data_IF_915765841676
#
_entry.id   IF_915765841676
#
_cell.length_a   1.000
_cell.length_b   1.000
_cell.length_c   1.000
_cell.angle_alpha   90.00
_cell.angle_beta   90.00
_cell.angle_gamma   90.00
#
_symmetry.space_group_name_H-M   'P 1'
#
loop_
_entity.id
_entity.type
_entity.pdbx_description
1 polymer ?
#
# COMPACT_ATOMS: atom_id res chain seq x y z
N UNK A 1 7.48 21.08 -1.30
CA UNK A 1 6.94 21.49 0.04
C UNK A 1 5.65 20.56 -0.04
N UNK A 2 4.19 19.92 -0.11
CA UNK A 2 3.21 19.66 0.02
C UNK A 2 4.19 18.44 0.74
N UNK A 3 4.45 17.38 -0.53
CA UNK A 3 4.56 15.93 -0.03
C UNK A 3 5.64 15.94 1.50
N UNK A 4 6.71 16.82 1.24
CA UNK A 4 7.17 17.11 3.34
C UNK A 4 6.45 17.01 4.55
N UNK A 5 5.31 17.79 3.85
CA UNK A 5 4.17 18.84 4.72
C UNK A 5 3.68 17.71 5.26
N UNK A 6 3.55 16.97 3.47
CA UNK A 6 1.97 15.85 4.12
C UNK A 6 2.79 14.39 4.97
N UNK A 7 4.01 14.17 5.10
CA UNK A 7 4.64 13.35 5.57
C UNK A 7 4.87 13.59 7.26
N UNK A 8 4.99 14.38 7.19
CA UNK A 8 5.31 15.08 8.81
C UNK A 8 3.86 14.77 9.16
N UNK A 9 2.94 15.51 9.05
CA UNK A 9 1.73 15.30 9.26
C UNK A 9 0.75 13.77 9.65
N UNK A 10 0.96 12.96 8.19
CA UNK A 10 1.17 12.31 8.29
C UNK A 10 1.69 11.21 9.64
N UNK A 11 3.12 11.92 9.52
CA UNK A 11 3.60 10.84 11.17
C UNK A 11 2.60 11.33 12.44
N UNK A 12 2.36 12.23 12.69
CA UNK A 12 2.26 12.89 13.80
C UNK A 12 0.26 12.61 14.07
N UNK A 13 -0.03 11.82 12.88
CA UNK A 13 -1.57 11.69 12.83
C UNK A 13 -1.59 9.79 12.94
N UNK A 14 -0.59 9.71 12.74
CA UNK A 14 -0.69 7.56 12.89
C UNK A 14 -0.57 6.99 14.40
N UNK A 15 -1.91 6.73 14.18
CA UNK A 15 -2.88 6.64 15.33
C UNK A 15 -1.60 6.37 17.08
N UNK A 16 -0.55 5.76 16.83
CA UNK A 16 0.31 4.88 18.20
C UNK A 16 0.98 6.53 18.31
N UNK A 17 1.56 7.17 17.35
CA UNK A 17 2.33 8.72 17.64
C UNK A 17 1.23 9.75 18.16
N UNK A 18 -0.03 9.93 17.77
CA UNK A 18 -1.27 10.48 17.98
C UNK A 18 -1.70 10.20 19.65
N UNK A 19 -1.44 8.66 20.00
CA UNK A 19 -1.58 8.53 21.22
C UNK A 19 -0.79 8.68 22.40
N UNK A 20 0.67 8.44 21.64
CA UNK A 20 1.81 8.74 22.97
C UNK A 20 2.06 10.05 22.43
N UNK A 21 1.68 10.90 22.00
CA UNK A 21 1.64 12.69 21.73
C UNK A 21 0.87 12.78 23.29
N UNK A 22 -0.81 12.41 23.11
CA UNK A 22 -1.89 12.65 24.21
C UNK A 22 -1.38 12.10 25.51
N UNK A 23 -0.55 10.77 25.97
CA UNK A 23 -0.33 10.44 26.91
C UNK A 23 1.04 11.53 27.60
N UNK A 24 2.25 11.98 26.30
CA UNK A 24 3.00 12.80 26.91
C UNK A 24 2.64 13.87 27.60
N UNK A 25 1.48 14.75 26.86
CA UNK A 25 1.27 16.02 27.07
C UNK A 25 0.44 15.68 28.56
N UNK A 26 -0.42 15.14 28.93
CA UNK A 26 -1.16 14.21 30.13
C UNK A 26 -0.20 14.28 31.10
N UNK A 27 1.07 13.71 30.91
CA UNK A 27 2.48 13.75 31.95
C UNK A 27 2.61 15.16 32.17
N UNK A 28 3.14 15.91 31.44
CA UNK A 28 3.94 17.07 31.35
C UNK A 28 2.90 18.12 32.40
N UNK A 29 1.19 17.79 31.44
CA UNK A 29 0.27 18.98 32.07
C UNK A 29 0.40 18.73 33.79
N UNK A 30 0.23 17.17 33.98
CA UNK A 30 0.32 16.37 35.85
C UNK A 30 1.49 17.32 36.45
N UNK A 31 2.17 17.64 36.11
CA UNK A 31 3.31 17.91 37.12
C UNK A 31 3.09 19.48 36.81
N UNK A 32 2.21 19.86 36.61
CA UNK A 32 1.86 21.59 36.54
C UNK A 32 0.78 22.15 37.70
N UNK A 33 0.42 23.48 37.40
CA UNK A 33 -1.10 23.64 38.29
C UNK A 33 -2.32 22.81 37.91
N UNK A 34 -2.05 22.50 36.27
CA UNK A 34 -3.01 22.14 36.10
C UNK A 34 -3.36 20.57 35.76
N UNK A 35 -2.64 19.75 36.96
CA UNK A 35 -2.65 18.45 37.59
C UNK A 35 -3.99 17.81 36.69
N UNK A 36 -4.86 18.06 36.92
CA UNK A 36 -6.26 17.18 37.38
C UNK A 36 -6.79 17.02 35.69
N UNK A 37 -6.57 18.43 35.02
CA UNK A 37 -6.31 18.15 33.58
C UNK A 37 -5.32 17.23 32.61
N UNK A 38 -4.41 17.02 32.76
CA UNK A 38 -2.70 16.40 33.01
C UNK A 38 -3.30 14.52 33.37
N UNK A 39 -3.63 14.38 34.45
CA UNK A 39 -4.21 13.06 34.90
C UNK A 39 -5.12 12.71 34.21
N UNK A 40 -6.27 13.63 33.71
CA UNK A 40 -7.36 12.79 33.00
C UNK A 40 -7.04 12.41 30.97
N UNK A 41 -6.33 13.53 30.72
CA UNK A 41 -5.55 13.29 29.30
C UNK A 41 -4.83 12.06 29.00
N UNK A 42 -3.74 11.67 30.30
CA UNK A 42 -3.27 10.67 30.18
C UNK A 42 -4.04 9.49 30.61
N UNK A 43 -4.63 9.43 31.43
CA UNK A 43 -5.93 8.57 31.52
C UNK A 43 -6.61 8.09 29.92
N UNK A 44 -7.05 9.07 29.46
CA UNK A 44 -7.90 9.01 28.06
C UNK A 44 -7.01 8.53 26.54
N UNK A 45 -5.85 9.09 27.07
CA UNK A 45 -4.59 8.40 26.22
C UNK A 45 -4.24 7.08 26.53
N UNK A 46 -4.36 6.03 27.63
CA UNK A 46 -4.00 4.89 28.27
C UNK A 46 -5.32 4.00 27.38
N UNK A 47 -6.80 4.29 27.58
CA UNK A 47 -7.58 4.18 27.42
C UNK A 47 -7.98 3.93 25.97
N UNK A 48 -7.60 4.78 25.25
CA UNK A 48 -7.37 4.89 23.67
C UNK A 48 -6.24 3.64 23.23
N UNK A 49 -5.20 3.32 24.15
CA UNK A 49 -4.00 2.96 23.49
C UNK A 49 -4.77 1.41 23.69
N UNK A 50 -5.20 0.98 25.06
CA UNK A 50 -5.70 -0.15 24.99
C UNK A 50 -6.93 -0.27 24.32
N UNK A 51 -8.29 0.13 23.86
CA UNK A 51 -8.88 0.60 22.35
C UNK A 51 -8.30 -0.18 21.02
N UNK A 52 -7.32 0.57 21.01
CA UNK A 52 -6.92 0.94 19.90
C UNK A 52 -6.26 -0.82 19.42
N UNK A 53 -4.95 -1.15 20.81
CA UNK A 53 -4.35 -2.36 20.93
C UNK A 53 -4.57 -3.40 20.58
N UNK A 54 -5.83 -3.60 21.88
CA UNK A 54 -6.59 -4.79 22.59
C UNK A 54 -8.18 -5.48 21.76
N UNK A 55 -8.73 -4.25 21.17
CA UNK A 55 -10.01 -4.43 21.03
C UNK A 55 -10.03 -4.75 19.35
N UNK A 56 -10.90 -5.23 18.73
CA UNK A 56 -11.30 -5.67 17.10
C UNK A 56 -11.40 -4.46 16.54
N UNK A 57 -10.95 -2.98 17.02
CA UNK A 57 -11.50 -2.03 16.17
C UNK A 57 -10.52 -2.36 14.67
N UNK A 58 -9.15 -2.69 14.91
CA UNK A 58 -8.16 -2.63 13.75
C UNK A 58 -8.71 -3.22 12.63
N UNK A 59 -9.21 -4.95 13.35
CA UNK A 59 -9.83 -5.32 11.94
C UNK A 59 -11.23 -5.02 11.90
N UNK A 60 -12.14 -3.91 12.50
CA UNK A 60 -13.17 -4.16 11.93
C UNK A 60 -13.11 -2.85 10.48
N UNK A 61 -12.50 -1.79 10.80
CA UNK A 61 -11.70 -0.78 10.13
C UNK A 61 -10.82 -1.59 9.02
N UNK A 62 -10.24 -1.79 9.01
CA UNK A 62 -9.52 -3.25 7.59
C UNK A 62 -10.76 -3.87 6.68
N UNK A 63 -11.65 -4.42 7.58
CA UNK A 63 -12.53 -5.36 6.91
C UNK A 63 -13.27 -4.30 5.94
N UNK A 64 -13.80 -2.98 6.57
CA UNK A 64 -14.21 -2.13 5.89
C UNK A 64 -13.63 -1.64 4.49
N UNK A 65 -12.82 -1.49 4.20
CA UNK A 65 -11.85 -1.40 3.51
C UNK A 65 -11.14 -2.62 1.91
N UNK A 66 -11.22 -3.93 2.86
CA UNK A 66 -10.68 -4.60 2.10
C UNK A 66 -12.01 -5.66 1.46
N UNK A 67 -13.20 -5.69 2.29
CA UNK A 67 -13.86 -6.64 1.55
C UNK A 67 -14.41 -6.06 0.18
N UNK A 68 -14.76 -4.14 -0.13
CA UNK A 68 -15.10 -3.75 -1.02
C UNK A 68 -14.72 -4.38 -2.43
N UNK A 69 -13.73 -5.31 -2.56
CA UNK A 69 -13.09 -5.75 -4.30
C UNK A 69 -13.25 -7.17 -3.93
N UNK A 70 -13.79 -7.60 -4.12
CA UNK A 70 -13.58 -9.76 -4.10
C UNK A 70 -12.57 -10.13 -4.52
N UNK A 71 -12.22 -11.41 -4.01
CA UNK A 71 -11.09 -11.96 -4.96
C UNK A 71 -10.95 -11.67 -6.44
N UNK A 72 -10.25 -11.31 -7.54
CA UNK A 72 -10.76 -11.34 -8.42
C UNK A 72 -10.75 -12.54 -8.79
N UNK A 73 -11.87 -12.99 -10.28
CA UNK A 73 -11.99 -14.11 -10.79
C UNK A 73 -11.64 -14.50 -12.00
N UNK A 74 -11.16 -15.37 -12.49
CA UNK A 74 -11.22 -15.57 -14.23
C UNK A 74 -12.15 -16.04 -14.85
N UNK A 75 -12.74 -14.51 -15.97
CA UNK A 75 -14.03 -14.32 -16.38
C UNK A 75 -13.31 -14.31 -18.09
N UNK A 76 -13.74 -14.92 -18.83
CA UNK A 76 -13.67 -14.05 -20.78
C UNK A 76 -12.37 -14.53 -21.27
N UNK A 77 -11.72 -13.00 -21.31
CA UNK A 77 -10.67 -13.21 -21.88
C UNK A 77 -9.34 -12.42 -21.36
N UNK A 78 -8.07 -13.33 -21.78
CA UNK A 78 -6.75 -13.13 -21.14
C UNK A 78 -7.09 -10.94 -20.57
N UNK A 79 -6.62 -10.65 -19.96
CA UNK A 79 -6.06 -9.46 -19.47
C UNK A 79 -4.64 -8.90 -20.51
N UNK A 80 -5.10 -8.08 -21.33
CA UNK A 80 -3.93 -7.08 -21.94
C UNK A 80 -2.49 -7.31 -21.20
N UNK A 81 -2.98 -6.64 -19.78
CA UNK A 81 -1.83 -5.83 -19.20
C UNK A 81 -2.59 -5.69 -17.40
N UNK A 82 -1.15 -5.88 -16.58
CA UNK A 82 -1.21 -5.98 -15.37
C UNK A 82 -0.59 -4.89 -14.49
N UNK A 83 -1.10 -4.13 -14.06
CA UNK A 83 -0.54 -3.26 -13.38
C UNK A 83 0.10 -3.39 -11.37
N UNK A 84 1.02 -3.38 -11.58
CA UNK A 84 1.42 -4.17 -10.05
C UNK A 84 1.49 -2.55 -9.30
N UNK A 85 0.93 -1.98 -8.25
CA UNK A 85 1.72 -1.12 -7.17
C UNK A 85 2.56 -1.21 -6.23
N UNK A 86 3.23 -0.26 -6.34
CA UNK A 86 4.80 -0.02 -5.57
C UNK A 86 4.03 -0.18 -4.43
N UNK A 87 4.88 -0.39 -3.39
CA UNK A 87 4.74 -0.42 -1.45
C UNK A 87 4.94 -1.26 -1.26
N UNK A 88 5.68 -2.54 -1.59
CA UNK A 88 5.89 -4.05 -1.45
C UNK A 88 7.06 -4.06 -1.43
N UNK A 89 8.62 -3.12 -1.51
CA UNK A 89 10.03 -3.68 -1.58
C UNK A 89 10.15 -1.91 -0.94
N UNK A 90 11.37 -2.24 0.11
CA UNK A 90 12.02 -1.39 0.46
C UNK A 90 13.21 -1.26 -0.62
N UNK A 91 13.35 -0.17 -1.97
CA UNK A 91 14.52 -0.29 -2.62
C UNK A 91 15.79 0.16 -1.93
N UNK A 92 15.92 1.24 -1.08
CA UNK A 92 16.95 1.19 -0.52
C UNK A 92 18.16 0.76 0.23
N UNK A 93 16.91 -0.63 0.88
CA UNK A 93 17.89 -1.37 1.70
C UNK A 93 18.48 -2.41 0.74
N UNK A 94 17.31 -2.71 -0.56
CA UNK A 94 17.46 -3.31 -1.46
C UNK A 94 19.23 -3.19 -2.53
N UNK A 95 18.89 -1.85 -2.42
CA UNK A 95 20.46 -0.97 -2.94
C UNK A 95 21.85 -1.25 -2.07
N UNK A 96 21.16 -1.43 -0.73
CA UNK A 96 22.50 -1.61 0.41
C UNK A 96 23.16 -3.35 0.12
N UNK A 97 21.94 -3.50 0.15
CA UNK A 97 21.92 -5.41 1.00
C UNK A 97 22.19 -6.06 -0.71
N UNK A 98 21.94 -6.04 -1.32
CA UNK A 98 22.15 -6.46 -2.90
C UNK A 98 21.09 -7.67 -3.17
N UNK A 99 20.31 -7.86 -2.20
CA UNK A 99 18.86 -8.67 -2.41
C UNK A 99 17.30 -7.79 -2.47
N UNK A 100 16.22 -8.32 -3.00
CA UNK A 100 15.15 -7.39 -2.79
C UNK A 100 14.81 -7.71 -1.70
N UNK A 101 14.65 -6.48 -0.98
CA UNK A 101 13.90 -6.45 0.35
C UNK A 101 12.52 -6.16 0.63
N UNK A 102 11.65 -7.39 0.43
CA UNK A 102 10.10 -7.06 0.53
C UNK A 102 9.57 -6.94 2.06
N UNK A 103 8.53 -5.87 1.83
CA UNK A 103 8.11 -5.78 3.16
C UNK A 103 6.46 -6.99 3.15
N UNK A 104 5.93 -6.88 4.51
CA UNK A 104 4.80 -7.72 4.77
C UNK A 104 3.49 -7.33 3.45
N UNK A 105 3.47 -6.69 2.04
CA UNK A 105 2.55 -6.35 1.53
C UNK A 105 3.41 -7.13 0.23
N UNK A 106 4.73 -7.87 0.21
CA UNK A 106 5.55 -8.79 -1.37
C UNK A 106 4.57 -9.72 -1.46
N UNK A 107 2.78 -10.38 -1.28
CA UNK A 107 2.22 -10.83 -2.32
C UNK A 107 1.96 -10.12 -3.60
N UNK A 108 2.03 -9.03 -3.72
CA UNK A 108 1.89 -7.78 -4.94
C UNK A 108 2.74 -8.35 -6.00
N UNK A 109 4.12 -8.45 -5.58
CA UNK A 109 4.85 -9.50 -6.40
C UNK A 109 5.21 -10.33 -6.67
N UNK A 110 4.41 -11.60 -5.87
CA UNK A 110 4.58 -12.76 -5.67
C UNK A 110 3.44 -13.26 -7.35
N UNK A 111 1.76 -12.38 -6.63
CA UNK A 111 1.15 -12.17 -7.65
C UNK A 111 1.85 -11.65 -9.30
N UNK A 112 2.23 -10.85 -8.86
CA UNK A 112 2.67 -10.38 -10.56
C UNK A 112 3.45 -11.49 -11.52
N UNK A 113 4.21 -11.91 -10.69
CA UNK A 113 5.05 -13.72 -10.96
C UNK A 113 4.18 -13.77 -11.26
N UNK A 114 2.61 -14.98 -10.75
CA UNK A 114 2.20 -15.74 -11.11
C UNK A 114 1.46 -15.73 -12.15
N UNK A 115 0.74 -14.08 -12.59
CA UNK A 115 0.10 -13.65 -12.95
C UNK A 115 1.03 -13.22 -14.38
N UNK A 116 1.78 -13.51 -14.32
CA UNK A 116 2.79 -12.99 -15.73
C UNK A 116 3.17 -14.15 -16.54
N UNK A 117 3.14 -15.40 -15.77
CA UNK A 117 3.25 -17.03 -15.84
C UNK A 117 1.85 -17.26 -16.54
N UNK A 118 0.50 -16.97 -15.85
CA UNK A 118 -0.34 -17.37 -16.25
C UNK A 118 -1.25 -16.68 -17.89
N UNK A 119 -0.33 -15.65 -18.22
CA UNK A 119 -0.80 -14.31 -19.21
C UNK A 119 0.75 -14.05 -19.89
N UNK A 120 0.75 -15.23 -20.59
CA UNK A 120 2.51 -14.82 -21.31
C UNK A 120 2.21 -13.47 -22.23
N UNK A 121 1.80 -13.66 -22.75
CA UNK A 121 1.27 -12.51 -23.68
C UNK A 121 0.57 -10.86 -23.15
N UNK A 122 -0.01 -10.95 -21.59
CA UNK A 122 0.11 -9.50 -20.73
C UNK A 122 1.36 -8.64 -20.88
N UNK A 123 1.51 -7.70 -20.50
CA UNK A 123 2.55 -6.58 -20.54
C UNK A 123 2.63 -6.54 -18.78
N UNK A 124 2.91 -6.16 -18.35
CA UNK A 124 3.55 -6.28 -16.86
C UNK A 124 3.74 -4.72 -16.56
N UNK A 125 3.03 -3.78 -15.99
CA UNK A 125 3.51 -2.87 -15.40
C UNK A 125 3.84 -2.62 -13.91
N UNK A 126 5.17 -2.35 -13.72
CA UNK A 126 5.53 -1.90 -12.42
C UNK A 126 5.37 -0.23 -12.10
N UNK A 127 4.51 -0.09 -11.55
CA UNK A 127 4.54 1.69 -11.07
C UNK A 127 4.49 1.58 -9.51
N UNK A 128 5.53 2.24 -8.90
CA UNK A 128 6.23 2.64 -7.76
C UNK A 128 7.88 3.12 -7.58
N UNK A 129 7.67 4.66 -7.60
CA UNK A 129 9.33 5.18 -7.36
C UNK A 129 9.88 4.66 -5.93
N UNK A 130 10.47 6.01 -5.46
CA UNK A 130 10.70 5.81 -4.10
C UNK A 130 9.98 7.03 -3.10
N UNK A 131 9.69 6.12 -2.39
CA UNK A 131 9.01 7.03 -1.21
C UNK A 131 10.20 7.93 -0.02
N UNK A 132 11.24 7.93 -0.40
CA UNK A 132 12.59 8.35 0.80
C UNK A 132 12.58 10.34 0.01
N UNK A 133 12.37 11.13 0.47
CA UNK A 133 12.71 12.05 -0.11
C UNK A 133 13.64 13.06 -0.14
N UNK A 134 14.93 11.93 0.26
CA UNK A 134 15.90 12.88 0.90
C UNK A 134 16.76 12.18 -0.32
N UNK A 135 17.31 10.93 0.09
CA UNK A 135 18.64 10.29 -0.50
C UNK A 135 18.01 9.08 -0.61
N UNK A 136 17.01 8.75 -2.27
CA UNK A 136 16.72 7.74 -2.89
C UNK A 136 17.76 6.99 -3.74
N UNK A 137 17.77 5.55 -3.57
CA UNK A 137 19.05 4.92 -3.97
C UNK A 137 18.55 4.17 -5.16
N UNK A 138 17.29 3.65 -5.07
CA UNK A 138 16.79 2.56 -6.42
C UNK A 138 15.48 2.90 -6.05
N UNK A 139 14.53 2.73 -6.96
CA UNK A 139 13.29 2.59 -7.48
C UNK A 139 12.29 1.46 -7.05
N UNK A 140 11.10 1.05 -6.95
CA UNK A 140 10.89 -0.04 -6.59
C UNK A 140 10.57 -0.75 -7.81
N UNK A 141 10.15 0.66 -9.15
CA UNK A 141 10.14 -0.63 -10.01
C UNK A 141 11.52 -1.34 -10.74
N UNK A 142 12.53 -0.22 -10.41
CA UNK A 142 13.56 -1.33 -11.33
C UNK A 142 13.58 -2.66 -10.55
N UNK A 143 13.89 -2.60 -8.75
CA UNK A 143 13.97 -3.62 -7.95
C UNK A 143 13.16 -4.44 -8.34
N UNK A 144 11.90 -4.00 -8.64
CA UNK A 144 10.54 -5.33 -8.95
C UNK A 144 11.33 -5.75 -10.52
N UNK A 145 11.04 -5.15 -11.54
CA UNK A 145 11.93 -5.85 -12.99
C UNK A 145 12.87 -6.38 -12.31
N UNK A 146 14.15 -6.13 -11.85
CA UNK A 146 14.89 -7.46 -11.82
C UNK A 146 14.15 -9.16 -10.96
N UNK A 147 13.75 -8.63 -10.26
CA UNK A 147 13.15 -9.90 -9.55
C UNK A 147 12.17 -10.67 -10.36
N UNK A 148 11.37 -9.82 -11.01
CA UNK A 148 10.45 -10.48 -12.50
C UNK A 148 11.54 -10.91 -13.46
N UNK A 149 12.31 -10.68 -13.41
CA UNK A 149 13.78 -11.53 -14.64
C UNK A 149 14.22 -12.57 -14.06
N UNK A 150 14.39 -12.34 -12.83
CA UNK A 150 15.21 -13.89 -12.28
C UNK A 150 13.98 -14.70 -11.98
N UNK A 151 12.89 -14.31 -11.85
CA UNK A 151 11.73 -15.55 -12.36
C UNK A 151 11.25 -15.89 -13.24
N UNK A 152 11.91 -15.51 -14.65
CA UNK A 152 12.05 -15.39 -16.33
C UNK A 152 11.03 -14.88 -17.11
N UNK A 153 10.51 -13.93 -16.26
CA UNK A 153 9.38 -12.74 -16.98
C UNK A 153 10.56 -11.99 -17.87
N UNK A 154 10.01 -12.48 -19.23
CA UNK A 154 11.28 -11.25 -20.13
C UNK A 154 10.97 -9.99 -20.29
N UNK A 155 11.93 -9.41 -20.39
CA UNK A 155 12.30 -8.01 -20.42
C UNK A 155 11.35 -7.05 -20.96
N UNK A 156 10.99 -7.86 -22.47
CA UNK A 156 10.51 -6.76 -23.54
C UNK A 156 8.39 -6.58 -22.77
N UNK A 157 8.37 -7.17 -22.02
CA UNK A 157 7.34 -7.28 -21.17
C UNK A 157 6.91 -6.28 -20.23
N UNK A 158 8.06 -5.91 -19.64
CA UNK A 158 8.12 -5.39 -18.63
C UNK A 158 8.36 -3.62 -18.59
N UNK A 159 7.39 -3.07 -18.04
CA UNK A 159 6.85 -1.60 -18.21
C UNK A 159 7.50 -0.76 -17.10
N UNK A 160 8.50 -0.07 -17.23
CA UNK A 160 8.65 0.23 -15.52
C UNK A 160 8.07 2.50 -15.33
N UNK A 161 7.35 2.36 -14.22
CA UNK A 161 6.92 3.57 -13.71
C UNK A 161 7.91 3.95 -12.63
N UNK A 162 8.76 4.47 -12.30
CA UNK A 162 9.74 4.30 -11.36
C UNK A 162 9.61 6.07 -10.97
N UNK A 163 9.04 7.11 -11.04
CA UNK A 163 8.73 8.42 -10.93
C UNK A 163 7.86 8.64 -9.88
N UNK A 164 7.10 7.99 -9.64
CA UNK A 164 5.48 8.58 -8.58
C UNK A 164 6.51 8.14 -7.20
N UNK A 165 5.60 8.92 -6.36
CA UNK A 165 5.89 8.62 -4.37
C UNK A 165 4.55 8.62 -3.91
N UNK A 166 3.03 8.78 -4.73
CA UNK A 166 1.82 8.86 -4.09
C UNK A 166 0.96 8.07 -5.17
N UNK A 167 -0.23 7.35 -5.00
CA UNK A 167 -1.10 6.66 -5.82
C UNK A 167 -1.61 7.45 -7.12
N UNK A 168 -1.94 8.91 -6.83
CA UNK A 168 -2.00 9.72 -7.53
C UNK A 168 -0.87 9.70 -9.04
N UNK A 169 -0.02 9.97 -8.42
CA UNK A 169 1.62 10.25 -9.63
C UNK A 169 1.52 8.83 -10.03
N UNK A 170 1.27 7.39 -9.01
CA UNK A 170 1.08 6.52 -10.35
C UNK A 170 -0.02 5.92 -11.40
N UNK A 171 -1.18 6.49 -11.27
CA UNK A 171 -1.95 6.59 -12.34
C UNK A 171 -1.59 7.60 -13.41
N UNK A 172 -1.12 8.57 -13.37
CA UNK A 172 -1.17 10.01 -13.93
C UNK A 172 0.16 9.39 -14.34
N UNK A 173 1.16 8.87 -14.37
CA UNK A 173 2.67 8.60 -14.83
C UNK A 173 2.17 7.05 -15.70
N UNK A 174 1.84 6.35 -14.81
CA UNK A 174 1.49 5.08 -15.92
C UNK A 174 0.55 5.40 -16.76
N UNK A 175 -0.15 5.80 -17.39
CA UNK A 175 -0.86 6.81 -18.30
C UNK A 175 -0.53 6.58 -19.58
N UNK A 176 0.96 7.47 -19.48
CA UNK A 176 1.82 7.70 -20.48
C UNK A 176 2.58 7.17 -21.17
N UNK A 177 2.88 5.86 -20.79
CA UNK A 177 3.44 5.25 -20.79
C UNK A 177 3.15 3.71 -21.42
N UNK A 178 1.56 3.32 -21.21
CA UNK A 178 1.09 2.37 -21.68
C UNK A 178 -0.15 2.44 -22.98
N UNK A 179 -0.38 4.08 -23.12
CA UNK A 179 -1.11 4.30 -23.88
C UNK A 179 -2.53 3.29 -23.99
N UNK A 180 -3.59 3.41 -22.88
CA UNK A 180 -4.41 2.25 -23.09
C UNK A 180 -5.78 2.71 -23.75
N UNK A 181 -6.01 1.33 -24.56
CA UNK A 181 -6.73 1.79 -25.58
C UNK A 181 -8.23 1.17 -25.48
N UNK A 182 -9.65 2.02 -25.92
CA UNK A 182 -10.62 0.84 -25.51
C UNK A 182 -10.69 -0.33 -25.85
N UNK A 183 -11.55 -1.04 -24.86
CA UNK A 183 -11.58 -2.38 -24.89
C UNK A 183 -10.25 -3.56 -24.61
N UNK A 184 -9.54 -2.64 -24.12
CA UNK A 184 -8.44 -3.50 -23.46
C UNK A 184 -8.95 -3.57 -21.77
N UNK A 185 -8.30 -4.98 -21.42
CA UNK A 185 -8.56 -5.59 -19.82
C UNK A 185 -7.13 -5.39 -19.14
N UNK A 186 -7.28 -4.92 -18.29
CA UNK A 186 -6.13 -4.38 -17.10
C UNK A 186 -6.39 -4.51 -15.71
N UNK A 187 -5.68 -5.22 -15.18
CA UNK A 187 -5.54 -6.26 -13.98
C UNK A 187 -4.95 -5.14 -13.14
N UNK A 188 -5.05 -4.43 -11.44
CA UNK A 188 -4.72 -3.52 -10.73
C UNK A 188 -3.96 -4.52 -9.46
N UNK A 189 -3.28 -4.58 -9.48
CA UNK A 189 -2.86 -5.21 -8.45
C UNK A 189 -2.49 -4.57 -7.28
N UNK A 190 -3.14 -4.64 -6.38
CA UNK A 190 -2.60 -4.00 -4.85
C UNK A 190 -2.82 -4.69 -3.81
N UNK A 191 -2.74 -4.39 -2.52
CA UNK A 191 -3.12 -5.15 -1.32
C UNK A 191 -4.61 -4.65 -1.30
N UNK A 192 -5.31 -5.61 -0.36
CA UNK A 192 -7.06 -5.51 -0.75
C UNK A 192 -7.82 -4.27 -0.15
N UNK A 193 -6.88 -3.97 1.28
CA UNK A 193 -7.58 -2.47 1.80
C UNK A 193 -7.25 -1.69 1.26
N UNK A 194 -5.93 -1.40 0.40
CA UNK A 194 -5.95 0.06 -0.95
C UNK A 194 -6.59 -0.03 -1.91
N UNK A 195 -6.74 -1.12 -2.06
CA UNK A 195 -7.55 -1.17 -3.71
C UNK A 195 -9.13 -0.24 -3.20
N UNK A 196 -9.60 0.08 -2.77
CA UNK A 196 -10.39 0.87 -2.89
C UNK A 196 -10.04 2.34 -3.30
N UNK A 197 -8.62 2.90 -2.88
CA UNK A 197 -8.25 3.99 -3.22
C UNK A 197 -7.66 4.32 -4.16
N UNK A 198 -7.30 2.50 -4.57
CA UNK A 198 -6.61 2.68 -6.05
C UNK A 198 -6.81 2.53 -6.88
N UNK A 199 -8.47 2.09 -6.97
CA UNK A 199 -9.22 1.82 -8.26
C UNK A 199 -10.03 3.23 -8.31
N UNK A 200 -10.17 3.88 -7.32
CA UNK A 200 -10.45 5.48 -7.57
C UNK A 200 -9.90 6.59 -8.43
N UNK A 201 -8.42 5.96 -7.92
CA UNK A 201 -7.81 7.08 -8.41
C UNK A 201 -7.31 6.45 -9.98
N UNK A 202 -7.10 5.63 -10.47
CA UNK A 202 -6.94 4.92 -11.68
C UNK A 202 -8.53 5.20 -12.80
N UNK A 203 -9.47 5.22 -12.12
CA UNK A 203 -10.13 5.39 -12.73
C UNK A 203 -10.45 6.64 -13.20
N UNK A 204 -10.01 7.62 -12.23
CA UNK A 204 -10.40 9.16 -12.38
C UNK A 204 -9.49 9.57 -13.42
N UNK A 205 -7.97 8.77 -13.47
CA UNK A 205 -7.50 9.33 -14.53
C UNK A 205 -7.56 8.49 -15.72
N UNK A 206 -8.94 8.15 -15.89
CA UNK A 206 -9.56 7.83 -17.49
C UNK A 206 -9.55 6.29 -17.40
N UNK A 207 -8.22 5.64 -16.40
CA UNK A 207 -7.81 3.59 -16.64
C UNK A 207 -9.50 2.80 -16.58
N UNK A 208 -9.52 2.06 -17.65
CA UNK A 208 -10.49 0.64 -17.18
C UNK A 208 -9.93 -0.44 -16.46
N UNK A 209 -9.66 -0.20 -15.46
CA UNK A 209 -9.09 -1.32 -14.68
C UNK A 209 -10.16 -2.56 -13.91
N UNK A 210 -9.31 -3.88 -13.48
CA UNK A 210 -10.30 -4.41 -12.84
C UNK A 210 -9.77 -4.77 -11.79
N UNK A 211 -9.77 -4.84 -10.29
CA UNK A 211 -9.47 -5.03 -9.41
C UNK A 211 -9.05 -6.53 -8.73
N UNK A 212 -8.07 -6.41 -8.92
CA UNK A 212 -7.01 -7.83 -8.50
C UNK A 212 -6.49 -7.82 -6.71
N UNK A 213 -7.10 -7.68 -5.86
CA UNK A 213 -6.97 -7.65 -4.42
C UNK A 213 -5.94 -8.97 -4.25
N UNK A 214 -4.84 -8.79 -3.45
CA UNK A 214 -3.93 -9.68 -3.03
C UNK A 214 -3.64 -8.67 -1.08
N UNK A 215 -2.64 -9.48 -0.46
CA UNK A 215 -1.77 -8.75 0.76
C UNK A 215 -3.11 -8.80 1.92
N UNK A 216 -4.18 -9.96 1.56
CA UNK A 216 -5.45 -9.71 2.56
C UNK A 216 -5.01 -10.60 4.34
N UNK A 217 -5.13 -9.45 4.98
CA UNK A 217 -4.94 -8.99 6.56
C UNK A 217 -5.91 -9.86 7.32
N UNK A 218 -7.08 -9.90 6.75
CA UNK A 218 -8.27 -11.19 7.61
C UNK A 218 -8.87 -11.85 6.53
N UNK A 219 -9.63 -13.04 7.56
CA UNK A 219 -9.79 -14.39 6.63
C UNK A 219 -11.33 -13.55 6.43
N UNK A 220 -11.89 -11.94 6.29
CA UNK A 220 -13.60 -11.94 6.51
C UNK A 220 -14.04 -11.55 7.47
N UNK A 221 -15.36 -11.33 7.39
CA UNK A 221 -16.13 -10.62 8.74
C UNK A 221 -15.55 -11.77 9.85
N UNK A 222 -15.35 -12.75 9.86
CA UNK A 222 -15.36 -14.06 10.81
C UNK A 222 -14.26 -13.15 11.79
N UNK A 223 -13.14 -11.97 11.53
CA UNK A 223 -12.18 -11.97 12.04
C UNK A 223 -13.03 -10.41 12.89
N UNK A 224 -14.22 -9.81 12.46
CA UNK A 224 -14.38 -8.84 13.07
C UNK A 224 -14.64 -8.87 14.59
N UNK A 225 -14.95 -9.70 15.52
CA UNK A 225 -14.85 -10.19 16.66
C UNK A 225 -13.10 -10.47 17.60
N UNK A 226 -12.49 -10.66 16.89
CA UNK A 226 -10.90 -10.90 17.34
C UNK A 226 -10.03 -9.67 17.65
N UNK A 227 -9.65 -9.98 18.69
CA UNK A 227 -8.88 -8.91 18.79
C UNK A 227 -7.75 -8.62 17.48
N UNK A 228 -6.44 -7.51 17.03
CA UNK A 228 -6.33 -7.52 16.68
C UNK A 228 -4.69 -8.05 17.14
N UNK A 229 -4.74 -9.33 16.10
CA UNK A 229 -3.38 -10.19 16.45
C UNK A 229 -2.29 -9.99 15.29
N UNK A 230 -1.01 -9.07 15.46
CA UNK A 230 -0.21 -9.26 14.44
C UNK A 230 0.67 -10.15 14.18
#
# INVERSE_FOLDING_TARGET
MVYLASKIFGFLITPSNLIATVCLIGVMLSLTRWRKAGVRIGAAGILLLLVCGYSPLGNVLLLTLSERFPAWQESGRAPDGIIVLGGAINPDLTAVRGAPEMNSSAERMTAAAVLARRFPNAKIVLSGGNANPFHPLSTEAEVGRKFLEDLGVADDRIVMEGRSRTTYENAEFTRPLIHPVAGERWLLVTSAYHMPRAMGVFRAAGFNVEAYPVDWRTRGWVDAERPFLT
#
